data_IF_225399425206
#
_entry.id   IF_225399425206
#
_cell.length_a   1.000
_cell.length_b   1.000
_cell.length_c   1.000
_cell.angle_alpha   90.00
_cell.angle_beta   90.00
_cell.angle_gamma   90.00
#
_symmetry.space_group_name_H-M   'P 1'
#
loop_
_entity.id
_entity.type
_entity.pdbx_description
1 polymer ?
#
# COMPACT_ATOMS: atom_id res chain seq x y z
N UNK A 1 44.72 48.29 9.62
CA UNK A 1 44.86 46.56 10.71
C UNK A 1 43.20 46.63 11.33
N UNK A 2 42.21 47.07 10.31
CA UNK A 2 40.63 46.71 10.40
C UNK A 2 40.33 44.86 10.07
N UNK A 3 41.13 44.78 9.36
CA UNK A 3 40.87 43.14 8.50
C UNK A 3 41.33 42.10 9.26
N UNK A 4 42.14 42.44 10.89
CA UNK A 4 42.50 41.23 11.52
C UNK A 4 41.26 40.99 12.18
N UNK A 5 40.21 42.01 12.82
CA UNK A 5 39.12 41.82 13.80
C UNK A 5 37.97 41.29 13.02
N UNK A 6 37.82 41.32 11.69
CA UNK A 6 36.53 41.69 10.94
C UNK A 6 36.55 39.91 10.91
N UNK A 7 37.57 39.39 10.21
CA UNK A 7 37.64 37.77 10.05
C UNK A 7 36.67 37.14 11.44
N UNK A 8 36.91 37.13 12.33
CA UNK A 8 37.07 36.49 13.89
C UNK A 8 35.00 36.53 13.97
N UNK A 9 34.72 38.07 13.99
CA UNK A 9 33.61 38.35 14.18
C UNK A 9 32.51 37.79 12.78
N UNK A 10 32.92 37.47 11.87
CA UNK A 10 32.03 36.80 10.55
C UNK A 10 31.92 35.51 11.13
N UNK A 11 33.31 34.86 11.29
CA UNK A 11 32.98 33.78 12.40
C UNK A 11 32.09 33.18 13.14
N UNK A 12 31.99 34.15 14.04
CA UNK A 12 31.15 34.05 14.87
C UNK A 12 29.84 34.20 14.92
N UNK A 13 29.13 35.09 13.53
CA UNK A 13 28.25 35.50 13.42
C UNK A 13 27.35 34.19 11.89
N UNK A 14 28.20 33.66 11.55
CA UNK A 14 28.21 32.40 10.61
C UNK A 14 27.89 31.20 11.74
N UNK A 15 28.79 30.67 12.54
CA UNK A 15 28.60 30.34 13.45
C UNK A 15 26.91 29.96 14.48
N UNK A 16 26.56 31.46 15.01
CA UNK A 16 24.91 31.39 15.51
C UNK A 16 24.13 31.57 14.89
N UNK A 17 23.93 31.94 12.97
CA UNK A 17 23.20 31.59 12.28
C UNK A 17 22.77 30.05 11.98
N UNK A 18 23.63 28.96 12.19
CA UNK A 18 24.16 27.70 12.27
C UNK A 18 22.95 26.77 13.15
N UNK A 19 22.35 27.30 14.00
CA UNK A 19 22.30 26.79 15.39
C UNK A 19 20.75 26.99 15.60
N UNK A 20 20.07 27.91 14.35
CA UNK A 20 18.58 28.04 14.41
C UNK A 20 17.93 27.05 13.52
N UNK A 21 17.10 26.63 14.83
CA UNK A 21 16.04 25.31 14.24
C UNK A 21 16.43 23.97 13.72
N UNK A 22 16.74 23.57 15.01
CA UNK A 22 16.91 22.05 15.25
C UNK A 22 15.29 21.67 16.23
N UNK A 23 14.09 22.13 16.12
CA UNK A 23 13.03 21.48 16.63
C UNK A 23 12.77 20.28 16.10
N UNK A 24 12.82 19.17 17.25
CA UNK A 24 12.10 17.91 17.17
C UNK A 24 11.08 17.93 17.52
N UNK A 25 9.95 17.90 16.61
CA UNK A 25 8.31 17.67 16.81
C UNK A 25 8.20 16.36 17.63
N UNK A 26 7.49 16.44 18.82
CA UNK A 26 6.73 15.71 19.52
C UNK A 26 5.51 15.11 18.87
N UNK A 27 5.57 13.93 18.63
CA UNK A 27 4.23 13.30 18.04
C UNK A 27 4.05 12.05 18.51
N UNK A 28 2.69 12.64 18.91
CA UNK A 28 1.96 11.44 19.52
C UNK A 28 0.69 11.03 19.32
N UNK A 29 0.89 9.53 19.10
CA UNK A 29 -0.50 8.91 18.73
C UNK A 29 -1.21 9.04 19.84
N UNK A 30 -2.48 8.97 19.65
CA UNK A 30 -3.72 8.57 20.54
C UNK A 30 -4.88 7.21 20.20
N UNK A 31 -4.67 6.32 20.47
CA UNK A 31 -6.20 5.46 19.77
C UNK A 31 -7.35 6.47 19.98
N UNK A 32 -7.58 6.29 18.28
CA UNK A 32 -8.85 7.47 18.30
C UNK A 32 -10.55 7.51 19.04
N UNK A 33 -10.35 6.33 19.75
CA UNK A 33 -11.51 6.42 21.13
C UNK A 33 -11.19 7.52 22.62
N UNK A 34 -9.99 7.86 22.36
CA UNK A 34 -9.49 8.76 23.29
C UNK A 34 -9.12 10.07 23.17
N UNK A 35 -9.37 10.48 21.61
CA UNK A 35 -9.25 11.76 20.74
C UNK A 35 -10.23 12.98 21.42
N UNK A 36 -9.32 13.68 21.71
CA UNK A 36 -10.56 15.25 21.84
C UNK A 36 -10.54 15.96 20.64
N UNK A 37 -11.92 16.03 19.96
CA UNK A 37 -11.88 16.60 19.02
C UNK A 37 -11.47 18.23 18.78
N UNK A 38 -11.43 18.66 20.02
CA UNK A 38 -10.64 20.34 19.71
C UNK A 38 -8.70 20.21 19.45
N UNK A 39 -8.37 19.00 19.81
CA UNK A 39 -6.82 19.56 18.94
C UNK A 39 -6.48 19.67 17.37
N UNK A 40 -5.76 20.44 17.08
CA UNK A 40 -5.40 20.11 15.79
C UNK A 40 -5.01 18.72 15.55
N UNK A 41 -4.98 18.21 14.63
CA UNK A 41 -4.83 17.01 14.58
C UNK A 41 -5.17 16.15 12.93
N UNK A 42 -4.75 14.63 13.15
CA UNK A 42 -4.98 14.35 11.64
C UNK A 42 -5.53 12.13 11.98
N UNK A 43 -6.55 11.72 11.47
CA UNK A 43 -7.24 10.62 11.92
C UNK A 43 -6.08 9.76 10.96
N UNK A 44 -4.88 8.68 11.31
CA UNK A 44 -4.53 7.34 10.44
C UNK A 44 -5.19 6.40 10.87
N UNK A 45 -4.92 5.59 9.75
CA UNK A 45 -4.96 3.98 10.09
C UNK A 45 -3.53 3.32 9.64
N UNK A 46 -3.68 2.40 10.44
CA UNK A 46 -2.67 1.37 10.30
C UNK A 46 -2.62 1.15 8.99
N UNK A 47 -1.41 0.77 8.51
CA UNK A 47 -1.42 0.14 7.56
C UNK A 47 -1.47 -1.70 7.13
N UNK A 48 -2.18 -2.20 6.86
CA UNK A 48 -2.15 -4.24 6.79
C UNK A 48 -1.58 -4.67 5.11
N UNK A 49 -0.83 -5.23 5.61
CA UNK A 49 -0.34 -6.07 4.19
C UNK A 49 -1.00 -6.85 3.84
N UNK A 50 -2.01 -7.37 2.39
CA UNK A 50 -2.88 -7.71 2.19
C UNK A 50 -2.16 -8.41 1.20
N UNK A 51 -2.37 -10.16 1.40
CA UNK A 51 -1.84 -10.76 0.06
C UNK A 51 -2.62 -11.23 -0.94
N UNK A 52 -2.37 -10.70 -2.31
CA UNK A 52 -3.39 -11.32 -3.40
C UNK A 52 -2.82 -12.08 -4.60
N UNK A 53 -3.44 -13.33 -3.99
CA UNK A 53 -2.90 -14.38 -5.37
C UNK A 53 -4.43 -14.43 -5.94
N UNK A 54 -3.74 -14.37 -7.53
CA UNK A 54 -4.49 -14.53 -8.81
C UNK A 54 -3.84 -16.09 -9.34
N UNK A 55 -5.14 -16.84 -9.74
CA UNK A 55 -4.80 -18.32 -10.05
C UNK A 55 -5.25 -17.68 -11.48
N UNK A 56 -4.62 -18.28 -12.51
CA UNK A 56 -5.61 -18.20 -14.09
C UNK A 56 -5.70 -20.45 -13.95
N UNK A 57 -6.76 -20.21 -14.32
CA UNK A 57 -6.88 -21.80 -15.22
C UNK A 57 -8.05 -21.97 -16.28
N UNK A 58 -7.21 -22.52 -17.08
CA UNK A 58 -7.81 -23.20 -17.98
C UNK A 58 -8.67 -24.38 -17.87
N UNK A 59 -10.44 -24.40 -18.41
CA UNK A 59 -10.88 -25.84 -18.30
C UNK A 59 -10.85 -26.24 -19.91
N UNK A 60 -9.89 -27.55 -20.03
CA UNK A 60 -10.86 -28.08 -21.13
C UNK A 60 -11.85 -29.09 -20.84
N UNK A 61 -12.76 -29.06 -21.94
CA UNK A 61 -14.10 -30.31 -21.81
C UNK A 61 -13.62 -30.92 -22.93
N UNK A 62 -13.94 -32.13 -23.18
CA UNK A 62 -14.22 -33.10 -24.21
C UNK A 62 -15.86 -33.72 -24.01
N UNK A 63 -16.51 -33.18 -25.02
CA UNK A 63 -17.99 -34.10 -25.37
C UNK A 63 -17.69 -34.75 -26.68
N UNK A 64 -17.95 -36.61 -26.73
CA UNK A 64 -17.96 -37.05 -27.37
C UNK A 64 -19.09 -36.70 -28.23
N UNK A 65 -19.27 -37.51 -29.25
CA UNK A 65 -20.20 -36.85 -30.35
C UNK A 65 -21.42 -38.04 -29.82
N UNK A 66 -22.43 -37.81 -30.18
CA UNK A 66 -23.17 -39.30 -30.30
C UNK A 66 -23.36 -40.82 -31.25
N UNK A 67 -22.47 -40.46 -32.10
CA UNK A 67 -21.85 -41.46 -33.05
C UNK A 67 -20.23 -41.66 -32.63
N UNK A 68 -19.58 -41.01 -32.08
CA UNK A 68 -18.68 -41.00 -31.64
C UNK A 68 -17.98 -42.52 -31.66
N UNK A 69 -18.79 -43.72 -30.73
CA UNK A 69 -18.06 -44.58 -31.28
C UNK A 69 -18.40 -45.64 -32.60
N UNK A 70 -18.96 -44.95 -33.09
CA UNK A 70 -19.28 -45.62 -34.66
C UNK A 70 -18.24 -45.05 -35.76
N UNK A 71 -17.04 -44.02 -34.98
CA UNK A 71 -16.54 -43.35 -36.12
C UNK A 71 -15.38 -44.25 -36.77
N UNK A 72 -14.99 -45.26 -35.88
CA UNK A 72 -13.71 -46.23 -36.66
C UNK A 72 -14.52 -47.41 -37.11
N UNK A 73 -15.48 -48.03 -37.28
CA UNK A 73 -16.30 -48.44 -37.98
C UNK A 73 -16.95 -48.07 -39.66
N UNK A 74 -17.40 -47.21 -39.58
CA UNK A 74 -17.79 -45.82 -40.68
C UNK A 74 -16.95 -44.74 -41.34
N UNK A 75 -15.90 -44.15 -40.49
CA UNK A 75 -14.88 -43.29 -41.01
C UNK A 75 -13.66 -44.01 -41.35
N UNK A 76 -13.42 -44.92 -40.63
CA UNK A 76 -11.80 -45.58 -40.69
C UNK A 76 -10.85 -44.74 -39.39
N UNK A 77 -11.73 -44.19 -38.43
CA UNK A 77 -10.24 -43.16 -37.64
C UNK A 77 -10.72 -44.04 -36.38
N UNK A 78 -9.68 -44.26 -36.37
CA UNK A 78 -9.34 -45.19 -35.50
C UNK A 78 -8.99 -44.42 -34.03
N UNK A 79 -9.23 -44.73 -32.66
CA UNK A 79 -8.84 -44.68 -31.19
C UNK A 79 -9.37 -42.99 -31.48
N UNK A 80 -10.97 -43.16 -32.20
CA UNK A 80 -11.51 -42.07 -31.18
C UNK A 80 -12.20 -41.99 -30.52
N UNK A 81 -12.27 -41.14 -29.34
CA UNK A 81 -12.21 -41.03 -27.61
C UNK A 81 -14.09 -41.02 -27.77
N UNK A 82 -14.31 -41.80 -26.97
CA UNK A 82 -15.96 -41.89 -26.60
C UNK A 82 -16.15 -41.36 -25.11
N UNK A 83 -15.59 -41.62 -24.52
CA UNK A 83 -15.98 -40.90 -23.19
C UNK A 83 -15.28 -39.25 -22.83
N UNK A 84 -16.28 -38.99 -22.14
CA UNK A 84 -16.36 -37.60 -21.66
C UNK A 84 -15.03 -36.82 -20.66
N UNK A 85 -14.67 -36.32 -21.19
CA UNK A 85 -13.31 -35.65 -20.57
C UNK A 85 -13.17 -34.11 -19.85
N UNK A 86 -13.05 -34.11 -18.64
CA UNK A 86 -13.02 -32.65 -18.15
C UNK A 86 -11.57 -32.68 -17.55
N UNK A 87 -10.59 -31.84 -17.44
CA UNK A 87 -9.55 -31.33 -16.93
C UNK A 87 -9.34 -29.89 -16.88
N UNK A 88 -8.29 -29.94 -15.74
CA UNK A 88 -8.14 -28.22 -15.43
C UNK A 88 -6.55 -28.16 -15.07
N UNK A 89 -6.19 -27.00 -16.16
CA UNK A 89 -4.79 -26.91 -16.05
C UNK A 89 -4.57 -25.76 -15.47
N UNK A 90 -4.06 -25.21 -14.23
CA UNK A 90 -3.81 -24.15 -13.67
C UNK A 90 -2.74 -23.49 -15.02
N UNK A 91 -3.01 -22.16 -15.66
CA UNK A 91 -2.28 -21.54 -16.61
C UNK A 91 -0.89 -20.45 -15.96
N UNK A 92 -1.43 -19.79 -14.63
CA UNK A 92 -0.69 -18.74 -14.02
C UNK A 92 -1.09 -18.58 -12.98
N UNK A 93 0.13 -18.38 -11.42
CA UNK A 93 0.08 -18.09 -10.49
C UNK A 93 0.73 -16.68 -10.02
N UNK A 94 -0.04 -16.03 -10.16
CA UNK A 94 0.30 -14.52 -9.76
C UNK A 94 0.35 -13.78 -8.48
N UNK A 95 1.57 -13.99 -7.46
CA UNK A 95 1.36 -13.20 -6.05
C UNK A 95 1.90 -11.63 -6.38
N UNK A 96 0.89 -10.79 -5.29
CA UNK A 96 1.09 -9.62 -5.62
C UNK A 96 0.88 -8.77 -3.56
N UNK A 97 1.23 -8.51 -3.04
CA UNK A 97 1.05 -7.59 -2.05
C UNK A 97 0.86 -6.19 -2.36
N UNK A 98 -0.23 -5.72 -1.79
CA UNK A 98 -1.44 -4.74 -1.49
C UNK A 98 -0.99 -4.06 0.12
N UNK A 99 -0.95 -2.80 0.37
CA UNK A 99 -1.14 -2.11 1.26
C UNK A 99 -2.36 -1.65 1.60
N UNK A 100 -3.16 -1.69 2.73
CA UNK A 100 -4.84 -1.85 2.98
C UNK A 100 -4.94 -1.09 4.37
N UNK A 101 -5.93 0.00 4.80
CA UNK A 101 -6.55 0.67 5.89
C UNK A 101 -6.75 -0.30 6.81
N UNK A 102 -6.28 -0.67 7.97
CA UNK A 102 -7.40 -1.22 9.07
C UNK A 102 -7.85 -0.29 9.37
N UNK A 103 -9.54 -0.72 9.58
CA UNK A 103 -10.79 0.04 10.22
C UNK A 103 -10.21 -0.17 11.80
N UNK A 104 -10.04 -1.63 12.19
CA UNK A 104 -9.96 -1.45 13.74
C UNK A 104 -8.59 -0.75 14.29
N UNK A 105 -7.72 0.12 13.93
CA UNK A 105 -6.56 0.37 14.47
C UNK A 105 -6.28 1.49 13.47
N UNK A 106 -7.38 2.78 13.99
CA UNK A 106 -7.03 4.13 13.66
C UNK A 106 -6.30 5.05 14.92
N UNK A 107 -5.19 6.07 14.88
CA UNK A 107 -5.12 6.77 15.57
C UNK A 107 -4.95 8.60 15.45
N UNK A 108 -5.22 9.05 16.56
CA UNK A 108 -5.34 10.30 16.00
C UNK A 108 -3.53 11.00 16.41
N UNK A 109 -3.33 11.77 14.89
CA UNK A 109 -1.64 12.38 15.12
C UNK A 109 -1.83 13.84 15.90
N UNK A 110 -1.75 14.31 16.98
CA UNK A 110 -1.24 15.49 17.58
C UNK A 110 -0.48 16.04 17.49
N UNK A 111 -0.37 17.40 16.75
CA UNK A 111 0.48 18.72 16.92
C UNK A 111 0.83 19.36 17.24
N UNK A 112 1.75 19.98 17.27
CA UNK A 112 1.63 21.82 17.82
C UNK A 112 1.56 22.62 16.96
N UNK A 113 0.41 23.67 16.84
CA UNK A 113 0.44 24.46 15.56
C UNK A 113 1.80 25.27 15.46
N UNK A 114 2.46 25.10 15.91
CA UNK A 114 3.89 26.27 15.74
C UNK A 114 4.41 25.47 14.73
N UNK A 115 5.14 24.44 13.71
CA UNK A 115 5.02 24.02 12.71
C UNK A 115 4.08 23.13 12.17
N UNK A 116 3.52 23.71 10.94
CA UNK A 116 3.12 22.43 10.12
C UNK A 116 4.05 21.14 9.70
N UNK A 117 3.21 20.34 9.32
CA UNK A 117 3.79 18.95 9.22
C UNK A 117 3.58 18.49 7.74
N UNK A 118 4.59 19.33 6.54
CA UNK A 118 4.13 18.78 5.33
C UNK A 118 4.16 17.97 4.71
N UNK A 119 5.13 16.97 5.64
CA UNK A 119 6.16 15.64 5.25
C UNK A 119 5.67 14.73 5.35
N UNK A 120 5.23 14.63 6.85
CA UNK A 120 4.85 13.29 7.02
C UNK A 120 3.55 13.21 7.15
N UNK A 121 2.57 14.44 7.44
CA UNK A 121 1.09 14.53 5.79
C UNK A 121 0.90 14.12 5.01
N UNK A 122 1.91 14.00 3.82
CA UNK A 122 2.24 14.11 2.56
C UNK A 122 2.20 12.20 2.33
N UNK A 123 3.41 11.84 3.27
CA UNK A 123 3.90 10.62 3.31
C UNK A 123 2.35 9.36 3.35
N UNK A 124 1.89 10.34 4.38
CA UNK A 124 0.68 9.13 5.32
C UNK A 124 -0.49 9.21 4.05
N UNK A 125 -0.77 11.00 3.07
CA UNK A 125 -1.49 10.64 2.23
C UNK A 125 -1.23 10.21 0.99
N UNK A 126 0.13 9.96 0.27
CA UNK A 126 0.31 9.02 -0.57
C UNK A 126 0.36 7.07 -0.42
N UNK A 127 0.28 7.37 0.77
CA UNK A 127 -0.22 5.65 1.26
C UNK A 127 -1.79 5.29 1.07
N UNK A 128 -2.64 6.61 1.26
CA UNK A 128 -4.14 6.15 1.47
C UNK A 128 -4.21 6.32 2.42
N UNK A 129 -3.42 6.74 3.64
CA UNK A 129 -3.65 6.15 4.96
C UNK A 129 -4.49 6.92 6.04
N UNK A 130 -4.94 8.32 5.24
CA UNK A 130 -5.59 9.56 5.87
C UNK A 130 -7.32 9.24 5.68
N UNK A 131 -7.68 9.19 7.18
CA UNK A 131 -9.63 9.16 7.10
C UNK A 131 -9.90 10.74 7.26
N UNK A 132 -9.88 10.94 6.00
CA UNK A 132 -10.43 12.61 6.65
C UNK A 132 -11.46 12.94 7.35
N UNK A 133 -11.35 13.89 8.15
CA UNK A 133 -12.41 14.15 8.89
C UNK A 133 -13.59 14.38 8.85
N UNK A 134 -14.66 13.67 9.28
CA UNK A 134 -15.75 14.45 8.98
C UNK A 134 -15.81 15.82 9.86
N UNK A 135 -16.53 16.78 9.21
CA UNK A 135 -16.51 18.02 9.66
C UNK A 135 -16.90 18.73 10.63
#
# INVERSE_FOLDING_TARGET
>A
MTKRTIFPIAVIVILATATSCYQTTKISSVPAQEAIPAASGIYYSLPLTTFVIRVETEQTIFIPGPYAAYAEKYLGIKDARTDFLEYWKITNVQFETAVTSDPSQWYFLKWNTRCPLPTLYRQLAEQGMILDSPG
#
